data_IF_491481258219
#
_entry.id   IF_491481258219
#
_cell.length_a   1.000
_cell.length_b   1.000
_cell.length_c   1.000
_cell.angle_alpha   90.00
_cell.angle_beta   90.00
_cell.angle_gamma   90.00
#
_symmetry.space_group_name_H-M   'P 1'
#
loop_
_entity.id
_entity.type
_entity.pdbx_description
1 polymer ?
#
# COMPACT_ATOMS: atom_id res chain seq x y z
N UNK A 1 -14.08 -65.11 0.84
CA UNK A 1 -12.61 -64.60 0.82
C UNK A 1 -12.77 -63.69 -0.18
N UNK A 2 -12.06 -62.38 0.54
CA UNK A 2 -11.39 -61.20 -0.26
C UNK A 2 -11.53 -60.79 -1.19
N UNK A 3 -11.42 -59.52 -1.58
CA UNK A 3 -11.54 -58.27 -0.73
C UNK A 3 -11.30 -57.09 -1.79
N UNK A 4 -11.77 -56.10 -1.16
CA UNK A 4 -11.12 -54.38 -2.26
C UNK A 4 -12.44 -53.71 -2.39
N UNK A 5 -12.85 -53.34 -1.58
CA UNK A 5 -13.51 -51.93 -1.39
C UNK A 5 -12.60 -50.93 -2.02
N UNK A 6 -12.67 -49.88 -3.30
CA UNK A 6 -11.74 -48.95 -3.30
C UNK A 6 -12.49 -47.63 -3.30
N UNK A 7 -11.87 -47.28 -1.76
CA UNK A 7 -12.09 -45.66 -1.66
C UNK A 7 -11.16 -45.11 -2.12
N UNK A 8 -11.66 -44.59 -3.49
CA UNK A 8 -10.75 -43.58 -4.17
C UNK A 8 -10.64 -41.86 -3.14
N UNK A 9 -10.14 -42.44 -1.99
CA UNK A 9 -8.94 -40.90 -1.11
C UNK A 9 -8.86 -39.60 -2.05
N UNK A 10 -10.09 -38.45 -2.40
CA UNK A 10 -9.08 -37.58 -3.40
C UNK A 10 -8.44 -36.85 -2.65
N UNK A 11 -7.19 -37.11 -1.92
CA UNK A 11 -6.57 -35.63 -1.53
C UNK A 11 -6.53 -34.96 -2.22
N UNK A 12 -7.12 -34.23 -1.42
CA UNK A 12 -7.01 -32.50 -2.39
C UNK A 12 -6.03 -32.51 -1.70
N UNK A 13 -4.96 -32.26 -2.43
CA UNK A 13 -3.73 -31.47 -2.27
C UNK A 13 -3.85 -30.00 -1.96
N UNK A 14 -4.23 -29.50 -1.24
CA UNK A 14 -4.77 -27.65 -0.95
C UNK A 14 -3.02 -27.51 -1.56
N UNK A 15 -2.99 -26.70 -3.13
CA UNK A 15 -2.30 -25.87 -3.74
C UNK A 15 -1.93 -25.16 -2.54
N UNK A 16 -1.08 -24.24 -1.78
CA UNK A 16 -0.61 -23.21 -1.37
C UNK A 16 -0.62 -22.41 -2.31
N UNK A 17 -1.57 -21.82 -2.68
CA UNK A 17 -1.44 -20.56 -3.67
C UNK A 17 -1.12 -19.24 -2.80
N UNK A 18 0.16 -19.20 -2.83
CA UNK A 18 0.89 -18.04 -3.10
C UNK A 18 0.21 -16.71 -3.30
N UNK A 19 -0.99 -16.15 -2.45
CA UNK A 19 -1.71 -14.80 -3.15
C UNK A 19 -2.44 -14.54 -1.43
N UNK A 20 -1.56 -14.58 -0.48
CA UNK A 20 -2.51 -14.49 0.77
C UNK A 20 -2.03 -12.42 1.18
N UNK A 21 -3.30 -11.81 1.42
CA UNK A 21 -3.12 -10.44 1.93
C UNK A 21 -2.63 -10.62 3.14
N UNK A 22 -1.53 -9.14 3.25
CA UNK A 22 -1.15 -8.83 4.83
C UNK A 22 -1.89 -8.11 5.54
N UNK A 23 -2.77 -7.27 4.52
CA UNK A 23 -3.97 -6.57 5.22
C UNK A 23 -4.78 -6.27 4.41
N UNK A 24 -6.54 -5.66 4.99
CA UNK A 24 -7.08 -5.09 3.84
C UNK A 24 -7.25 -3.78 4.42
N UNK A 25 -7.61 -2.91 3.84
CA UNK A 25 -7.84 -1.19 4.33
C UNK A 25 -9.44 -0.89 3.41
N UNK A 26 -10.36 -0.79 4.01
CA UNK A 26 -11.86 -0.62 3.53
C UNK A 26 -12.12 -2.03 2.12
N UNK A 27 -12.01 -3.07 2.42
CA UNK A 27 -11.83 -4.49 2.26
C UNK A 27 -11.19 -4.53 0.96
N UNK A 28 -10.35 -3.23 0.54
CA UNK A 28 -9.16 -3.14 -0.91
C UNK A 28 -7.87 -3.96 -0.06
N UNK A 29 -7.78 -5.38 -0.90
CA UNK A 29 -6.72 -5.75 -0.51
C UNK A 29 -5.17 -5.19 -0.43
N UNK A 30 -4.33 -5.54 0.46
CA UNK A 30 -2.84 -5.07 -0.11
C UNK A 30 -2.25 -6.98 0.11
N UNK A 31 -1.87 -7.10 -1.58
CA UNK A 31 -1.42 -8.36 -1.25
C UNK A 31 -0.08 -8.91 -0.68
N UNK A 32 0.25 -10.26 -0.27
CA UNK A 32 1.93 -9.83 0.10
C UNK A 32 2.94 -10.01 -0.63
N UNK A 33 3.20 -10.11 -1.96
CA UNK A 33 4.35 -10.02 -3.18
C UNK A 33 3.93 -8.27 -3.33
N UNK A 34 3.03 -8.02 -3.72
CA UNK A 34 3.18 -6.24 -3.50
C UNK A 34 3.63 -5.26 -2.37
N UNK A 35 3.58 -6.05 -1.47
CA UNK A 35 3.98 -5.16 -0.07
C UNK A 35 5.48 -5.97 0.52
N UNK A 36 5.41 -6.69 0.00
CA UNK A 36 7.15 -7.18 -0.02
C UNK A 36 8.14 -6.57 -1.35
N UNK A 37 7.68 -6.39 -2.23
CA UNK A 37 8.26 -5.99 -3.35
C UNK A 37 8.41 -4.06 -2.71
N UNK A 38 7.43 -3.86 -2.42
CA UNK A 38 7.52 -2.10 -1.91
C UNK A 38 8.53 -2.07 -0.60
N UNK A 39 8.43 -3.09 0.27
CA UNK A 39 9.15 -2.98 1.55
C UNK A 39 10.83 -3.25 1.12
N UNK A 40 10.92 -4.43 -0.09
CA UNK A 40 12.35 -4.59 -0.34
C UNK A 40 13.34 -3.53 -0.75
N UNK A 41 12.33 -2.54 -1.89
CA UNK A 41 12.63 -1.70 -2.78
C UNK A 41 13.02 -0.25 -1.88
N UNK A 42 12.10 0.04 -1.17
CA UNK A 42 12.70 1.11 0.18
C UNK A 42 13.57 0.71 1.03
N UNK A 43 13.44 -0.47 1.80
CA UNK A 43 14.65 -1.12 3.08
C UNK A 43 15.69 -1.71 2.39
N UNK A 44 16.89 -1.41 1.43
CA UNK A 44 18.10 -1.79 0.98
C UNK A 44 19.06 -2.31 2.36
N UNK A 45 18.97 -2.32 3.46
CA UNK A 45 19.86 -2.88 4.29
C UNK A 45 19.71 -4.19 4.90
N UNK A 46 20.74 -4.43 4.32
CA UNK A 46 21.46 -6.21 4.22
C UNK A 46 21.16 -7.20 5.63
N UNK A 47 20.65 -6.52 6.66
CA UNK A 47 20.37 -7.17 7.51
C UNK A 47 19.08 -8.20 7.51
N UNK A 48 18.82 -9.39 8.11
CA UNK A 48 17.27 -9.97 8.08
C UNK A 48 16.32 -8.62 9.15
N UNK A 49 15.38 -8.56 8.57
CA UNK A 49 14.27 -7.46 8.37
C UNK A 49 13.77 -8.34 10.00
N UNK A 50 13.13 -7.85 11.03
CA UNK A 50 12.71 -8.16 12.06
C UNK A 50 11.07 -7.88 11.94
N UNK A 51 10.15 -9.12 12.83
CA UNK A 51 8.87 -9.03 12.28
C UNK A 51 8.21 -7.22 12.77
N UNK A 52 9.09 -6.72 13.83
CA UNK A 52 9.04 -5.45 14.35
C UNK A 52 9.00 -4.49 13.02
N UNK A 53 10.36 -4.19 12.76
CA UNK A 53 10.30 -3.20 11.58
C UNK A 53 9.71 -3.65 10.51
N UNK A 54 9.06 -4.89 10.30
CA UNK A 54 8.20 -5.43 8.62
C UNK A 54 6.98 -4.77 9.50
N UNK A 55 6.22 -4.96 10.14
CA UNK A 55 4.92 -4.37 11.23
C UNK A 55 4.66 -2.94 10.89
N UNK A 56 5.83 -2.50 11.27
CA UNK A 56 6.17 -0.80 11.68
C UNK A 56 5.87 -0.68 10.15
N UNK A 57 6.92 -1.05 8.76
CA UNK A 57 6.17 -0.67 7.78
C UNK A 57 4.94 -1.04 6.86
N UNK A 58 4.42 -2.02 7.80
CA UNK A 58 3.07 -2.36 6.96
C UNK A 58 2.38 -1.10 7.19
N UNK A 59 2.64 -0.88 8.49
CA UNK A 59 1.70 0.21 9.47
C UNK A 59 1.84 1.75 8.21
N UNK A 60 2.58 1.89 8.46
CA UNK A 60 3.14 3.60 7.30
C UNK A 60 2.51 3.23 5.63
N UNK A 61 3.05 2.04 5.16
CA UNK A 61 1.99 1.57 4.30
C UNK A 61 0.53 1.85 3.88
N UNK A 62 -0.32 0.80 5.14
CA UNK A 62 -1.34 1.29 5.60
C UNK A 62 -2.11 2.94 5.73
N UNK A 63 -1.14 3.87 6.19
CA UNK A 63 -1.45 5.33 6.94
C UNK A 63 -1.17 5.99 5.32
N UNK A 64 -0.17 5.66 4.04
CA UNK A 64 -0.42 5.73 3.24
C UNK A 64 -1.69 5.30 2.16
N UNK A 65 -1.92 4.57 2.49
CA UNK A 65 -2.96 3.89 1.58
C UNK A 65 -4.42 4.24 2.04
N UNK A 66 -4.55 4.88 3.30
CA UNK A 66 -5.33 5.46 3.99
C UNK A 66 -6.02 6.74 3.04
N UNK A 67 -4.86 7.54 3.13
CA UNK A 67 -4.83 8.97 2.63
C UNK A 67 -4.58 8.38 1.16
N UNK A 68 -4.77 7.98 0.42
CA UNK A 68 -5.01 7.41 -0.93
C UNK A 68 -6.65 7.32 -1.10
N UNK A 69 -6.85 7.06 -0.19
CA UNK A 69 -8.88 6.51 -0.19
C UNK A 69 -9.33 7.99 -0.06
N UNK A 70 -8.96 8.41 1.15
CA UNK A 70 -9.14 10.08 1.30
C UNK A 70 -9.23 10.80 0.18
N UNK A 71 -8.14 11.00 -0.45
CA UNK A 71 -7.88 11.37 -2.41
C UNK A 71 -9.05 11.33 -3.17
N UNK A 72 -9.18 9.68 -3.20
CA UNK A 72 -10.30 9.20 -4.05
C UNK A 72 -12.12 9.48 -3.38
N UNK A 73 -11.81 9.87 -2.51
CA UNK A 73 -13.07 9.80 -1.82
C UNK A 73 -13.81 11.55 -2.32
N UNK A 74 -12.42 12.16 -2.43
CA UNK A 74 -12.49 13.81 -3.07
C UNK A 74 -12.38 13.97 -4.64
N UNK A 75 -12.51 12.72 -5.26
CA UNK A 75 -12.84 12.67 -6.40
C UNK A 75 -11.25 13.51 -7.17
N UNK A 76 -10.03 13.25 -6.61
CA UNK A 76 -9.32 13.22 -6.55
C UNK A 76 -8.44 12.76 -7.87
N UNK A 77 -8.95 11.64 -7.85
CA UNK A 77 -8.44 10.55 -8.83
C UNK A 77 -8.83 10.76 -10.28
N UNK A 78 -9.59 11.69 -10.75
CA UNK A 78 -10.57 11.82 -11.91
C UNK A 78 -10.27 13.75 -12.40
N UNK A 79 -9.21 14.31 -11.49
CA UNK A 79 -8.84 15.86 -11.83
C UNK A 79 -8.49 15.68 -13.34
N UNK A 80 -8.46 16.59 -14.33
CA UNK A 80 -7.46 16.36 -15.48
C UNK A 80 -6.22 16.41 -15.63
N UNK A 81 -6.02 17.16 -14.40
CA UNK A 81 -4.25 17.51 -14.29
C UNK A 81 -3.59 16.06 -13.63
N UNK A 82 -4.29 15.37 -12.74
CA UNK A 82 -3.88 14.40 -12.23
C UNK A 82 -3.84 13.61 -13.05
N UNK A 83 -4.88 12.95 -14.03
CA UNK A 83 -5.15 11.94 -15.14
C UNK A 83 -3.81 12.38 -16.11
N UNK A 84 -3.55 13.56 -16.55
CA UNK A 84 -2.39 14.09 -17.37
C UNK A 84 -1.26 13.88 -17.21
N UNK A 85 -0.50 14.16 -15.38
CA UNK A 85 0.20 13.98 -15.33
C UNK A 85 0.61 12.16 -15.30
N UNK A 86 -0.68 11.12 -14.81
CA UNK A 86 -0.27 10.20 -15.03
C UNK A 86 0.03 9.44 -15.57
N UNK A 87 -1.02 9.89 -16.80
CA UNK A 87 -1.07 9.36 -18.32
C UNK A 87 0.84 9.70 -18.94
N UNK A 88 1.47 10.82 -18.99
CA UNK A 88 2.61 11.19 -19.11
C UNK A 88 3.96 10.20 -18.64
N UNK A 89 4.15 10.24 -17.04
CA UNK A 89 4.93 9.38 -16.58
C UNK A 89 4.83 8.30 -16.71
N UNK A 90 3.15 7.41 -17.11
CA UNK A 90 3.11 5.85 -17.78
C UNK A 90 3.89 5.81 -18.43
N UNK A 91 3.35 6.99 -19.91
CA UNK A 91 4.12 6.83 -21.41
C UNK A 91 5.72 6.69 -21.25
N UNK A 92 6.32 7.42 -20.52
CA UNK A 92 8.01 7.43 -20.52
C UNK A 92 8.83 6.58 -19.64
N UNK A 93 7.35 5.40 -18.14
CA UNK A 93 7.96 4.18 -18.00
C UNK A 93 7.90 3.36 -18.85
N UNK A 94 7.15 3.23 -19.32
CA UNK A 94 6.66 1.82 -20.46
C UNK A 94 7.32 1.76 -21.28
N UNK A 95 8.22 3.24 -22.16
CA UNK A 95 9.28 3.41 -23.11
C UNK A 95 10.55 3.12 -22.35
N UNK A 96 11.01 3.23 -21.29
CA UNK A 96 11.97 2.89 -20.27
C UNK A 96 12.02 1.59 -19.98
N UNK A 97 11.22 0.47 -19.81
CA UNK A 97 11.51 -0.61 -19.08
C UNK A 97 10.81 -1.25 -19.70
N UNK A 98 11.54 -1.31 -21.44
CA UNK A 98 11.46 -2.37 -22.04
C UNK A 98 11.88 -3.48 -22.02
N UNK A 99 11.87 -4.56 -20.64
CA UNK A 99 13.06 -6.05 -20.02
C UNK A 99 12.83 -5.75 -18.64
N UNK A 100 11.63 -5.49 -17.58
CA UNK A 100 11.61 -5.82 -16.44
C UNK A 100 10.37 -6.36 -16.86
N UNK A 101 9.58 -7.77 -15.91
CA UNK A 101 8.82 -8.05 -16.08
C UNK A 101 7.34 -7.63 -15.65
N UNK A 102 6.21 -8.32 -15.83
CA UNK A 102 5.09 -7.15 -16.31
C UNK A 102 4.65 -6.97 -14.50
N UNK A 103 4.44 -7.63 -14.05
CA UNK A 103 4.52 -7.33 -12.16
C UNK A 103 5.33 -6.26 -11.69
N UNK A 104 6.46 -6.32 -11.88
CA UNK A 104 6.94 -4.86 -11.68
C UNK A 104 6.87 -3.70 -11.95
N UNK A 105 6.29 -3.86 -13.49
CA UNK A 105 5.65 -2.09 -13.83
C UNK A 105 4.78 -2.19 -13.75
N UNK A 106 3.63 -3.01 -13.20
CA UNK A 106 2.56 -2.65 -12.63
C UNK A 106 2.33 -2.08 -11.30
N UNK A 107 3.63 -2.49 -10.54
CA UNK A 107 3.74 -1.86 -8.99
C UNK A 107 4.48 -0.62 -9.22
N UNK A 108 5.05 -0.67 -10.29
CA UNK A 108 6.15 0.96 -10.05
C UNK A 108 4.84 1.81 -10.41
N UNK A 109 4.12 1.86 -11.52
CA UNK A 109 2.81 2.11 -12.12
C UNK A 109 1.80 2.76 -11.19
N UNK A 110 1.66 1.52 -10.07
CA UNK A 110 0.33 2.14 -9.25
C UNK A 110 0.76 2.91 -8.14
N UNK A 111 2.35 2.36 -7.72
CA UNK A 111 3.20 3.10 -6.34
C UNK A 111 3.27 5.31 -7.34
N UNK A 112 3.76 5.02 -8.20
CA UNK A 112 3.24 6.60 -9.00
C UNK A 112 1.91 7.26 -8.55
N UNK A 113 0.47 6.33 -9.29
CA UNK A 113 -0.29 6.83 -9.52
C UNK A 113 -1.13 7.24 -7.79
N UNK A 114 -0.59 6.52 -7.02
CA UNK A 114 -1.17 6.23 -5.64
C UNK A 114 0.14 7.90 -4.93
N UNK A 115 1.06 7.79 -5.01
CA UNK A 115 1.70 8.75 -4.73
C UNK A 115 1.52 10.35 -4.74
N UNK A 116 1.13 10.37 -6.13
CA UNK A 116 0.48 11.58 -6.61
C UNK A 116 -0.33 12.35 -5.53
N UNK A 117 -1.67 11.34 -5.65
CA UNK A 117 -2.35 11.18 -4.88
C UNK A 117 -2.73 11.49 -3.83
N UNK A 118 -1.44 10.91 -2.78
CA UNK A 118 -1.42 10.80 -0.98
C UNK A 118 -0.66 12.75 -1.17
N UNK A 119 0.45 12.50 -2.27
CA UNK A 119 1.20 14.49 -2.47
C UNK A 119 -0.24 15.13 -2.22
N UNK A 120 -0.99 14.96 -2.81
CA UNK A 120 -1.79 16.34 -3.41
C UNK A 120 -2.53 16.36 -2.49
N UNK A 121 -3.28 15.12 -1.49
CA UNK A 121 -4.30 15.27 -0.47
C UNK A 121 -3.54 15.99 0.39
N UNK A 122 -2.11 15.46 0.98
CA UNK A 122 -1.36 15.71 1.73
C UNK A 122 -1.13 17.63 2.09
N UNK A 123 -1.10 18.03 0.55
CA UNK A 123 -0.87 19.32 0.56
C UNK A 123 -1.75 20.63 0.80
N UNK A 124 -2.96 19.81 0.50
CA UNK A 124 -4.23 20.33 0.87
C UNK A 124 -4.67 20.30 2.32
N UNK A 125 -4.50 19.09 2.87
CA UNK A 125 -5.30 18.92 4.43
C UNK A 125 -4.33 19.18 5.08
N UNK A 126 -2.73 19.13 5.15
CA UNK A 126 -1.55 19.42 6.04
C UNK A 126 -1.02 21.01 5.68
N UNK A 127 -0.77 21.12 4.83
CA UNK A 127 0.38 22.20 4.03
C UNK A 127 -0.66 24.07 4.16
N UNK A 128 -1.52 23.64 3.60
CA UNK A 128 -2.65 24.37 3.16
C UNK A 128 -3.70 25.12 4.08
N UNK A 129 -4.10 24.46 4.97
CA UNK A 129 -5.01 24.52 6.28
C UNK A 129 -4.83 25.32 7.36
N UNK A 130 -3.23 26.18 7.81
CA UNK A 130 -3.44 27.03 8.40
C UNK A 130 -2.72 28.64 7.84
N UNK A 131 -1.83 28.64 6.51
CA UNK A 131 -1.33 29.65 5.26
C UNK A 131 -2.37 30.75 5.45
N UNK A 132 -3.66 30.78 5.89
CA UNK A 132 -4.83 31.79 5.69
C UNK A 132 -5.16 32.52 7.49
N UNK A 133 -4.36 31.77 8.56
CA UNK A 133 -4.78 32.36 10.07
C UNK A 133 -3.75 33.11 10.61
N UNK A 134 -2.36 32.57 10.00
CA UNK A 134 -1.35 33.15 11.10
C UNK A 134 -0.09 33.21 10.21
N UNK A 135 0.35 34.81 9.95
CA UNK A 135 1.31 35.18 9.18
C UNK A 135 3.08 34.61 9.65
N UNK A 136 2.86 33.39 10.16
CA UNK A 136 4.17 32.21 10.18
C UNK A 136 3.73 31.37 8.96
N UNK A 137 5.01 30.61 8.77
CA UNK A 137 5.06 28.93 8.54
C UNK A 137 4.88 28.42 9.75
N UNK A 138 3.84 27.22 8.77
CA UNK A 138 3.90 25.92 9.80
C UNK A 138 5.17 25.59 10.39
N UNK A 139 5.26 25.04 11.76
CA UNK A 139 6.35 23.96 12.38
C UNK A 139 6.41 22.81 11.87
N UNK A 140 7.01 21.92 12.40
CA UNK A 140 7.16 20.70 12.06
C UNK A 140 6.15 19.84 13.25
N UNK A 141 6.20 20.47 14.29
CA UNK A 141 5.18 20.09 15.20
C UNK A 141 3.50 19.68 14.91
N UNK A 142 3.39 21.33 14.63
CA UNK A 142 2.17 21.41 14.17
C UNK A 142 1.73 20.40 12.89
N UNK A 143 2.59 20.32 11.63
CA UNK A 143 2.80 19.60 10.66
C UNK A 143 1.84 18.03 10.97
N UNK A 144 3.25 17.31 11.94
CA UNK A 144 2.89 16.07 12.59
C UNK A 144 1.72 16.17 13.25
N UNK A 145 1.10 17.05 14.13
CA UNK A 145 -0.19 16.82 15.08
C UNK A 145 -1.17 16.64 13.85
N UNK A 146 -1.17 17.85 13.12
CA UNK A 146 -2.54 17.52 11.65
C UNK A 146 -2.03 15.95 11.32
N UNK A 147 -0.99 16.13 10.76
CA UNK A 147 -1.04 14.34 10.10
C UNK A 147 -1.60 13.49 11.00
N UNK A 148 -1.00 13.77 12.43
CA UNK A 148 -1.71 12.43 13.64
C UNK A 148 -3.42 12.35 13.34
N UNK A 149 -3.77 13.30 13.67
CA UNK A 149 -5.24 13.97 13.95
C UNK A 149 -6.21 13.40 13.17
N UNK A 150 -5.09 13.25 11.41
CA UNK A 150 -5.80 13.13 9.84
C UNK A 150 -6.15 11.77 10.02
N UNK A 151 -4.70 11.24 10.14
CA UNK A 151 -4.76 9.42 10.19
C UNK A 151 -5.88 9.01 11.08
N UNK A 152 -6.03 8.92 12.26
CA UNK A 152 -7.02 8.99 13.32
C UNK A 152 -8.15 8.55 12.93
N UNK A 153 -8.63 9.81 12.39
CA UNK A 153 -10.00 9.88 11.68
C UNK A 153 -10.19 8.90 10.41
N UNK A 154 -9.18 9.07 9.64
CA UNK A 154 -9.18 7.58 8.77
C UNK A 154 -8.90 6.70 8.72
N UNK A 155 -8.26 6.37 10.08
CA UNK A 155 -8.62 4.64 10.54
C UNK A 155 -10.08 4.41 11.07
N UNK A 156 -10.65 5.48 11.78
CA UNK A 156 -12.41 5.64 12.03
C UNK A 156 -12.88 5.14 10.91
N UNK A 157 -12.98 5.87 9.91
CA UNK A 157 -13.93 5.61 8.63
C UNK A 157 -13.37 4.64 7.80
N UNK A 158 -12.05 4.32 7.64
CA UNK A 158 -11.86 3.11 6.86
C UNK A 158 -11.62 1.78 7.79
N UNK A 159 -12.04 0.51 8.01
CA UNK A 159 -11.77 -0.58 8.71
C UNK A 159 -10.63 -0.84 7.83
N UNK A 160 -9.48 -1.36 8.53
CA UNK A 160 -8.41 -1.73 8.42
C UNK A 160 -8.32 -3.82 9.61
N UNK A 161 -7.77 -4.23 8.23
CA UNK A 161 -7.77 -5.39 9.42
C UNK A 161 -5.94 -6.20 8.71
N UNK A 162 -5.66 -6.09 9.61
CA UNK A 162 -3.44 -6.67 9.55
C UNK A 162 -3.85 -8.18 9.68
N UNK A 163 -3.28 -9.07 8.72
CA UNK A 163 -2.94 -10.67 8.68
C UNK A 163 -1.49 -10.85 8.91
N UNK A 164 -1.23 -10.83 10.77
CA UNK A 164 -0.27 -11.15 11.30
C UNK A 164 0.45 -12.50 10.48
N UNK A 165 -0.18 -13.64 10.28
CA UNK A 165 0.31 -14.73 10.19
C UNK A 165 0.92 -14.52 8.39
N UNK A 166 0.50 -14.04 8.03
CA UNK A 166 0.70 -13.44 6.60
C UNK A 166 1.88 -12.72 6.52
N UNK A 167 2.09 -11.81 7.15
CA UNK A 167 3.65 -11.28 7.83
C UNK A 167 4.37 -11.57 8.46
N UNK A 168 4.44 -12.36 9.66
CA UNK A 168 4.88 -13.39 9.90
C UNK A 168 5.68 -14.45 9.09
N UNK A 169 5.41 -14.94 7.94
CA UNK A 169 5.73 -16.05 6.97
C UNK A 169 6.75 -15.41 5.93
N UNK A 170 6.45 -13.82 5.62
CA UNK A 170 7.47 -12.92 5.39
C UNK A 170 8.86 -12.77 5.53
N UNK A 171 8.48 -12.64 7.29
CA UNK A 171 9.88 -12.35 7.73
C UNK A 171 10.94 -13.78 8.00
N UNK A 172 10.43 -15.13 7.45
CA UNK A 172 11.19 -16.22 7.20
C UNK A 172 11.35 -16.37 5.64
N UNK A 173 11.42 -15.33 4.58
CA UNK A 173 11.95 -15.41 3.50
C UNK A 173 13.09 -14.73 2.99
#
# INVERSE_FOLDING_TARGET
MNKGLFVLVLIVVCSKTFAQNVALVSNVPIPAKEFLWVYKKNNTAGTQSSFEDMSSYLNLYINFKLKVLDAKALKMDRDTGYLNEVKNYESIIKAKIRVRGKDELKYIINEYREGVLMFNISEKKVWTVNRSVTSGAMTEEEQKQLEKEWIEELKKKYPVKIYEDELKKLVRI
#
